data_IF_776269963247
#
_entry.id   IF_776269963247
#
_cell.length_a   1.000
_cell.length_b   1.000
_cell.length_c   1.000
_cell.angle_alpha   90.00
_cell.angle_beta   90.00
_cell.angle_gamma   90.00
#
_symmetry.space_group_name_H-M   'P 1'
#
loop_
_entity.id
_entity.type
_entity.pdbx_description
1 polymer ?
#
# COMPACT_ATOMS: atom_id res chain seq x y z
N UNK A 1 0.09 2.62 -9.23
CA UNK A 1 0.01 1.89 -10.17
C UNK A 1 0.20 0.41 -9.77
N UNK A 2 -0.67 -0.47 -10.86
CA UNK A 2 -0.81 -1.72 -11.00
C UNK A 2 0.84 -2.37 -11.27
N UNK A 3 1.76 -3.00 -10.47
CA UNK A 3 2.76 -4.06 -11.38
C UNK A 3 2.96 -5.55 -11.18
N UNK A 4 3.68 -6.12 -11.89
CA UNK A 4 3.32 -7.80 -11.69
C UNK A 4 4.26 -8.12 -10.79
N UNK A 5 3.20 -9.09 -10.26
CA UNK A 5 3.58 -9.86 -9.16
C UNK A 5 4.31 -10.92 -9.15
N UNK A 6 4.44 -11.55 -8.12
CA UNK A 6 4.84 -13.74 -8.01
C UNK A 6 3.46 -13.94 -8.04
N UNK A 7 2.28 -13.55 -7.02
CA UNK A 7 1.26 -14.30 -6.82
C UNK A 7 0.17 -13.51 -6.91
N UNK A 8 0.25 -12.31 -6.87
CA UNK A 8 -0.50 -11.55 -7.27
C UNK A 8 -0.40 -10.09 -7.70
N UNK A 9 -1.14 -9.52 -8.94
CA UNK A 9 -0.52 -8.07 -9.15
C UNK A 9 -0.18 -6.69 -7.82
N UNK A 10 0.59 -6.21 -7.85
CA UNK A 10 0.65 -5.29 -6.62
C UNK A 10 0.20 -3.84 -7.12
N UNK A 11 -0.37 -3.24 -5.79
CA UNK A 11 -0.59 -1.81 -6.16
C UNK A 11 0.43 -1.31 -4.98
N UNK A 12 1.33 0.01 -5.98
CA UNK A 12 2.12 0.51 -5.56
C UNK A 12 3.39 1.06 -5.93
N UNK A 13 3.87 2.23 -5.58
CA UNK A 13 3.13 3.41 -4.67
C UNK A 13 2.18 4.01 -4.53
N UNK A 14 1.29 3.85 -3.62
CA UNK A 14 -0.01 4.82 -3.48
C UNK A 14 -0.21 5.43 -2.32
N UNK A 15 0.69 6.72 -3.44
CA UNK A 15 0.33 7.89 -1.66
C UNK A 15 -0.41 8.97 -2.25
N UNK A 16 -1.34 9.32 -1.34
CA UNK A 16 -2.38 10.46 -1.40
C UNK A 16 -2.06 11.29 -0.22
N UNK A 17 -2.72 12.60 -0.10
CA UNK A 17 -2.99 13.49 0.72
C UNK A 17 -3.79 13.39 1.81
N UNK A 18 -5.07 12.53 1.67
CA UNK A 18 -6.18 12.39 2.27
C UNK A 18 -6.33 10.48 2.38
N UNK A 19 -7.41 10.09 2.87
CA UNK A 19 -7.94 8.98 2.89
C UNK A 19 -8.98 8.82 1.92
N UNK A 20 -9.75 9.90 1.18
CA UNK A 20 -10.73 9.90 0.24
C UNK A 20 -9.63 9.58 -0.74
N UNK A 21 -8.33 10.74 -1.08
CA UNK A 21 -7.53 10.29 -2.20
C UNK A 21 -7.68 8.83 -2.60
N UNK A 22 -6.90 8.47 -1.20
CA UNK A 22 -6.44 7.10 -1.30
C UNK A 22 -7.48 6.01 -1.22
N UNK A 23 -8.74 5.93 -1.19
CA UNK A 23 -9.59 5.14 -1.95
C UNK A 23 -10.14 5.22 -3.17
N UNK A 24 -10.23 6.09 -3.89
CA UNK A 24 -10.73 6.75 -5.56
C UNK A 24 -9.04 6.17 -6.62
N UNK A 25 -8.08 6.60 -5.76
CA UNK A 25 -6.88 5.68 -6.53
C UNK A 25 -7.16 3.58 -6.50
N UNK A 26 -7.45 3.75 -5.20
CA UNK A 26 -7.13 1.69 -5.28
C UNK A 26 -8.13 1.53 -5.85
N UNK A 27 -9.51 1.89 -5.48
CA UNK A 27 -10.77 1.60 -6.48
C UNK A 27 -10.74 1.83 -8.08
N UNK A 28 -9.80 2.47 -8.33
CA UNK A 28 -9.90 2.61 -9.34
C UNK A 28 -8.56 1.62 -10.30
N UNK A 29 -7.24 1.54 -9.57
CA UNK A 29 -6.51 0.50 -9.94
C UNK A 29 -7.59 -0.85 -9.73
N UNK A 30 -8.23 -1.04 -8.72
CA UNK A 30 -9.38 -2.29 -8.64
C UNK A 30 -10.01 -2.63 -9.77
N UNK A 31 -10.33 -1.28 -10.08
CA UNK A 31 -11.31 -1.85 -11.22
C UNK A 31 -10.52 -2.24 -12.93
N UNK A 32 -9.02 -1.39 -12.81
CA UNK A 32 -8.41 -1.76 -14.07
C UNK A 32 -7.90 -3.21 -13.71
N UNK A 33 -7.41 -3.78 -12.71
CA UNK A 33 -7.19 -5.30 -12.44
C UNK A 33 -8.25 -6.42 -13.11
N UNK A 34 -9.24 -5.86 -13.83
CA UNK A 34 -10.45 -6.81 -14.29
C UNK A 34 -10.63 -7.36 -13.36
N UNK A 35 -10.65 -7.24 -12.07
CA UNK A 35 -11.50 -8.07 -10.67
C UNK A 35 -10.59 -9.43 -9.98
N UNK A 36 -9.36 -9.21 -10.82
CA UNK A 36 -8.56 -10.55 -10.48
C UNK A 36 -8.04 -9.81 -9.21
N UNK A 37 -7.75 -10.22 -7.76
CA UNK A 37 -7.40 -10.02 -6.72
C UNK A 37 -5.86 -8.93 -6.51
N UNK A 38 -5.65 -7.91 -5.89
CA UNK A 38 -4.54 -7.31 -5.93
C UNK A 38 -3.83 -7.43 -4.59
N UNK A 39 -2.35 -7.26 -4.90
CA UNK A 39 -1.63 -7.15 -3.45
C UNK A 39 -1.31 -5.68 -3.02
N UNK A 40 -1.10 -5.43 -2.08
CA UNK A 40 -0.53 -4.32 -1.81
C UNK A 40 0.45 -4.11 0.17
N UNK A 41 1.27 -3.60 -0.21
CA UNK A 41 2.43 -3.55 1.08
C UNK A 41 1.69 -2.38 2.02
N UNK A 42 1.49 -2.61 2.81
CA UNK A 42 0.63 -1.17 3.82
C UNK A 42 1.61 -0.98 4.81
N UNK A 43 2.18 0.36 5.18
CA UNK A 43 2.73 0.63 6.35
C UNK A 43 1.15 0.07 7.53
N UNK A 44 1.84 -0.92 8.49
CA UNK A 44 0.90 -0.61 10.01
C UNK A 44 1.07 0.77 10.79
N UNK A 45 2.21 1.51 10.50
CA UNK A 45 2.24 2.71 10.99
C UNK A 45 1.08 3.98 10.57
N UNK A 46 0.65 3.89 9.63
CA UNK A 46 -0.14 4.78 9.02
C UNK A 46 -1.67 4.02 9.12
N UNK A 47 -2.61 3.77 10.30
CA UNK A 47 -3.79 3.30 10.71
C UNK A 47 -5.03 3.69 9.72
N UNK A 48 -4.58 4.69 8.94
CA UNK A 48 -5.78 5.46 7.59
C UNK A 48 -5.38 4.19 6.62
N UNK A 49 -4.61 3.74 5.91
CA UNK A 49 -3.55 2.79 5.39
C UNK A 49 -4.67 1.13 5.93
N UNK A 50 -4.23 0.92 7.10
CA UNK A 50 -4.65 -0.28 7.28
C UNK A 50 -6.35 -0.45 7.08
N UNK A 51 -6.98 0.80 7.90
CA UNK A 51 -8.24 0.83 7.75
C UNK A 51 -8.88 0.38 5.82
N UNK A 52 -8.36 1.01 5.34
CA UNK A 52 -8.46 1.11 3.94
C UNK A 52 -8.65 -0.65 3.35
N UNK A 53 -6.92 -1.27 3.90
CA UNK A 53 -6.87 -2.56 3.12
C UNK A 53 -8.22 -3.46 4.23
N UNK A 54 -8.26 -3.23 5.12
CA UNK A 54 -9.41 -4.04 5.85
C UNK A 54 -10.48 -3.76 5.18
N UNK A 55 -11.33 -2.23 4.94
CA UNK A 55 -12.46 -2.26 4.48
C UNK A 55 -12.86 -2.42 3.16
N UNK A 56 -11.30 -2.65 2.17
CA UNK A 56 -11.64 -3.42 0.99
C UNK A 56 -11.25 -5.07 1.27
N UNK A 57 -11.72 -5.38 2.21
CA UNK A 57 -11.76 -6.60 2.57
C UNK A 57 -10.43 -7.73 1.53
N UNK A 58 -9.13 -6.71 1.90
CA UNK A 58 -7.46 -7.13 1.91
C UNK A 58 -7.45 -7.78 3.42
N UNK A 59 -6.43 -8.69 3.53
CA UNK A 59 -6.30 -10.22 4.38
C UNK A 59 -4.55 -9.80 4.50
N UNK A 60 -3.75 -9.77 5.55
CA UNK A 60 -2.60 -10.20 5.88
C UNK A 60 -2.25 -11.45 5.15
N UNK A 61 -1.34 -11.13 4.11
CA UNK A 61 -0.72 -12.15 3.56
C UNK A 61 0.89 -12.37 4.24
N UNK A 62 1.17 -11.44 4.90
CA UNK A 62 2.97 -11.78 5.47
C UNK A 62 3.06 -10.25 6.14
N UNK A 63 4.48 -10.01 6.94
CA UNK A 63 4.65 -8.92 7.62
C UNK A 63 5.99 -9.01 7.60
N UNK A 64 6.39 -7.54 7.64
CA UNK A 64 8.09 -7.10 7.54
C UNK A 64 8.19 -5.90 8.04
N UNK A 65 9.41 -5.78 8.80
CA UNK A 65 9.57 -4.75 9.55
C UNK A 65 10.72 -3.60 8.37
N UNK A 66 9.96 -2.36 8.39
CA UNK A 66 11.50 -1.31 7.53
C UNK A 66 12.45 -1.08 8.54
N UNK A 67 13.93 -1.38 8.33
CA UNK A 67 14.80 -1.04 9.34
C UNK A 67 15.93 -0.47 9.03
N UNK A 68 16.51 0.48 9.94
CA UNK A 68 17.45 1.61 9.68
C UNK A 68 18.90 1.21 10.73
N UNK A 69 20.19 1.43 9.83
CA UNK A 69 21.14 1.86 10.76
C UNK A 69 21.23 2.74 11.35
N UNK A 70 20.92 4.04 10.86
CA UNK A 70 20.90 5.50 11.65
C UNK A 70 19.57 5.94 11.96
N UNK A 71 20.04 7.20 12.10
CA UNK A 71 18.58 7.97 12.32
C UNK A 71 17.80 7.86 11.15
N UNK A 72 16.25 7.80 11.68
CA UNK A 72 15.13 7.63 10.60
C UNK A 72 15.52 8.79 9.80
N UNK A 73 14.91 9.07 8.80
CA UNK A 73 14.13 10.44 7.98
C UNK A 73 13.24 10.73 8.28
N UNK A 74 12.81 11.85 8.29
CA UNK A 74 11.75 12.45 8.27
C UNK A 74 11.10 12.14 6.83
N UNK A 75 9.60 12.13 6.80
CA UNK A 75 8.70 11.81 5.67
C UNK A 75 7.56 11.75 5.65
N UNK A 76 6.65 12.29 5.01
CA UNK A 76 4.92 12.36 5.05
C UNK A 76 4.25 10.57 5.41
N UNK A 77 4.74 9.97 6.16
CA UNK A 77 4.38 8.88 7.08
C UNK A 77 3.20 8.46 6.42
N UNK A 78 1.72 9.71 6.94
CA UNK A 78 0.45 9.68 6.95
C UNK A 78 -0.31 9.43 5.27
N UNK A 79 0.88 10.50 4.63
CA UNK A 79 0.32 9.99 2.95
C UNK A 79 0.72 8.97 2.40
N UNK A 80 1.37 8.25 3.06
CA UNK A 80 2.08 6.52 2.21
C UNK A 80 0.62 5.66 2.86
N UNK A 81 0.06 5.32 1.69
CA UNK A 81 -1.21 3.95 1.93
C UNK A 81 -0.38 2.67 1.36
N UNK A 82 0.58 2.72 0.66
CA UNK A 82 0.57 1.55 0.14
C UNK A 82 2.86 1.67 -0.50
N UNK A 83 3.62 1.15 -0.06
CA UNK A 83 4.94 1.43 -0.23
C UNK A 83 5.09 0.82 -1.59
N UNK A 84 6.53 1.74 -1.80
CA UNK A 84 6.72 1.14 -4.01
C UNK A 84 7.00 -0.04 -3.71
N UNK A 85 8.09 -0.60 -3.41
CA UNK A 85 8.58 -2.51 -2.93
C UNK A 85 9.35 -2.17 -1.58
N UNK A 86 9.42 -3.43 -1.15
CA UNK A 86 10.27 -4.02 -0.01
C UNK A 86 11.90 -3.77 -0.54
N UNK A 87 11.97 -3.59 -1.78
CA UNK A 87 13.42 -3.50 -2.19
C UNK A 87 14.07 -2.14 -2.10
N UNK A 88 13.13 -1.10 -2.40
CA UNK A 88 13.35 0.35 -2.88
C UNK A 88 12.74 1.05 -1.64
N UNK A 89 11.40 0.90 -1.03
CA UNK A 89 10.84 1.42 0.60
C UNK A 89 9.93 2.02 -0.34
#
# INVERSE_FOLDING_TARGET
MLRPGRDAPRVGPLFADTRADAEALLDALGAESGGVAVAMDVPETNTQAVALAEGRGMKPSFDTARMYTGPVREFARERVFGITTLELG
#
